data_IF_552491597872
#
_entry.id   IF_552491597872
#
_cell.length_a   1.000
_cell.length_b   1.000
_cell.length_c   1.000
_cell.angle_alpha   90.00
_cell.angle_beta   90.00
_cell.angle_gamma   90.00
#
_symmetry.space_group_name_H-M   'P 1'
#
loop_
_entity.id
_entity.type
_entity.pdbx_description
1 polymer ?
#
# COMPACT_ATOMS: atom_id res chain seq x y z
N UNK A 1 2.37 2.61 27.83
CA UNK A 1 3.84 2.40 28.10
C UNK A 1 4.39 3.68 26.79
N UNK A 2 5.65 4.18 27.56
CA UNK A 2 6.06 5.61 27.24
C UNK A 2 7.13 5.34 25.74
N UNK A 3 7.68 4.44 25.92
CA UNK A 3 8.48 3.81 24.18
C UNK A 3 7.20 3.91 23.06
N UNK A 4 6.15 3.01 23.43
CA UNK A 4 5.42 2.87 22.55
C UNK A 4 4.16 4.00 22.13
N UNK A 5 3.99 4.39 22.95
CA UNK A 5 3.50 6.20 22.75
C UNK A 5 4.55 6.97 22.24
N UNK A 6 5.56 7.19 22.29
CA UNK A 6 6.55 8.39 21.53
C UNK A 6 6.45 7.43 20.30
N UNK A 7 6.79 5.99 20.07
CA UNK A 7 7.08 5.59 19.05
C UNK A 7 5.55 5.61 17.67
N UNK A 8 4.15 5.75 18.42
CA UNK A 8 3.19 6.01 18.18
C UNK A 8 3.09 7.38 17.03
N UNK A 9 3.71 8.33 18.58
CA UNK A 9 3.62 9.42 17.90
C UNK A 9 4.40 10.04 16.42
N UNK A 10 5.46 9.47 16.76
CA UNK A 10 6.32 9.75 15.57
C UNK A 10 5.62 8.83 13.83
N UNK A 11 5.57 8.14 14.58
CA UNK A 11 4.77 7.56 12.95
C UNK A 11 3.46 8.12 12.71
N UNK A 12 2.43 8.77 13.50
CA UNK A 12 1.30 9.59 13.22
C UNK A 12 2.00 10.84 13.05
N UNK A 13 2.89 11.72 13.00
CA UNK A 13 3.27 12.24 12.30
C UNK A 13 3.68 12.92 11.07
N UNK A 14 3.88 11.23 10.06
CA UNK A 14 4.15 11.64 8.94
C UNK A 14 3.32 11.64 7.79
N UNK A 15 3.75 12.26 7.19
CA UNK A 15 2.68 12.48 5.64
C UNK A 15 1.82 11.53 4.94
N UNK A 16 2.78 10.02 5.25
CA UNK A 16 2.57 8.45 4.24
C UNK A 16 2.80 7.82 5.39
N UNK A 17 1.74 7.07 5.45
CA UNK A 17 1.90 5.73 5.99
C UNK A 17 2.09 4.54 4.67
N UNK A 18 2.99 3.40 4.92
CA UNK A 18 2.24 2.20 4.21
C UNK A 18 1.77 1.35 5.29
N UNK A 19 0.29 1.09 5.20
CA UNK A 19 -0.26 0.00 6.13
C UNK A 19 -0.35 -1.83 5.76
N UNK A 20 -0.11 -2.07 6.69
CA UNK A 20 -0.37 -4.04 5.76
C UNK A 20 -0.87 -4.37 7.38
N UNK A 21 -1.03 -5.60 7.25
CA UNK A 21 -1.49 -6.52 7.92
C UNK A 21 -0.38 -7.54 7.65
N UNK A 22 0.18 -8.45 8.94
CA UNK A 22 0.75 -9.73 8.76
C UNK A 22 -0.11 -10.85 9.79
N UNK A 23 -0.26 -11.76 9.69
CA UNK A 23 -0.90 -12.89 10.61
C UNK A 23 0.36 -13.65 11.53
N UNK A 24 -0.56 -13.51 13.26
CA UNK A 24 0.79 -14.41 13.86
C UNK A 24 0.01 -15.25 14.31
N UNK A 25 0.68 -16.62 14.92
CA UNK A 25 0.59 -17.31 15.72
C UNK A 25 -0.01 -17.08 16.83
N UNK A 26 -1.03 -16.75 17.89
CA UNK A 26 -1.66 -16.44 18.88
C UNK A 26 -1.81 -17.66 20.00
N UNK A 27 -1.16 -17.53 20.97
CA UNK A 27 -1.76 -18.24 22.16
C UNK A 27 -3.13 -17.99 22.88
N UNK A 28 -4.46 -19.05 22.63
CA UNK A 28 -5.30 -19.08 22.88
C UNK A 28 -5.69 -20.23 24.13
N UNK A 29 -6.76 -20.29 25.42
CA UNK A 29 -7.19 -20.88 26.09
C UNK A 29 -6.87 -22.46 25.30
N UNK A 30 -5.92 -23.28 25.40
CA UNK A 30 -5.71 -24.85 24.79
C UNK A 30 -5.58 -24.85 23.07
N UNK A 31 -5.16 -23.81 22.75
CA UNK A 31 -5.59 -23.49 21.24
C UNK A 31 -4.24 -22.77 20.85
N UNK A 32 -4.01 -23.01 19.75
CA UNK A 32 -3.50 -21.59 18.59
C UNK A 32 -4.19 -21.04 17.78
N UNK A 33 -4.51 -20.05 17.77
CA UNK A 33 -5.60 -18.63 16.48
C UNK A 33 -4.89 -17.96 15.62
N UNK A 34 -5.04 -18.01 14.65
CA UNK A 34 -4.45 -16.66 14.11
C UNK A 34 -4.75 -15.07 14.55
N UNK A 35 -3.84 -14.23 14.76
CA UNK A 35 -4.12 -13.20 15.36
C UNK A 35 -3.48 -12.11 14.09
N UNK A 36 -3.05 -11.10 14.10
CA UNK A 36 -2.97 -9.68 13.42
C UNK A 36 -1.94 -8.88 14.09
N UNK A 37 -0.64 -8.99 13.24
CA UNK A 37 0.14 -7.36 13.48
C UNK A 37 -0.57 -6.49 12.49
N UNK A 38 -0.66 -5.18 12.63
CA UNK A 38 -1.22 -4.12 11.92
C UNK A 38 0.36 -3.49 11.75
N UNK A 39 1.08 -3.15 10.64
CA UNK A 39 1.86 -2.01 10.60
C UNK A 39 1.51 -0.84 9.96
N UNK A 40 1.97 -0.19 10.26
CA UNK A 40 1.71 1.39 10.74
C UNK A 40 3.21 1.94 10.12
N UNK A 41 3.86 1.85 8.83
CA UNK A 41 5.46 1.60 8.68
C UNK A 41 5.03 3.69 7.77
N UNK A 42 6.25 4.01 8.49
CA UNK A 42 6.78 5.47 8.10
C UNK A 42 8.53 4.93 7.74
N UNK A 43 8.61 5.02 6.61
CA UNK A 43 10.29 4.81 6.16
C UNK A 43 10.25 5.72 5.00
N UNK A 44 11.28 7.14 5.16
CA UNK A 44 11.61 8.24 4.30
C UNK A 44 13.14 8.03 3.70
N UNK A 45 13.83 6.80 4.14
CA UNK A 45 15.04 6.81 4.18
C UNK A 45 15.45 6.44 2.35
N UNK A 46 14.33 6.12 1.40
CA UNK A 46 14.11 5.81 0.06
C UNK A 46 14.40 7.45 -0.17
N UNK A 47 13.54 7.86 -0.22
CA UNK A 47 12.61 9.03 -0.70
C UNK A 47 13.57 10.34 0.11
N UNK A 48 14.90 9.91 0.39
CA UNK A 48 16.29 11.32 1.18
C UNK A 48 15.46 11.94 3.03
N UNK A 49 14.32 11.85 3.30
CA UNK A 49 13.95 11.13 4.63
C UNK A 49 15.02 11.31 5.59
N UNK A 50 14.83 12.10 6.75
CA UNK A 50 15.21 12.15 7.83
C UNK A 50 14.46 11.43 8.98
N UNK A 51 13.94 10.72 8.80
CA UNK A 51 12.56 10.38 9.49
C UNK A 51 12.88 8.82 10.15
N UNK A 52 13.06 8.31 11.68
CA UNK A 52 13.37 7.33 11.76
C UNK A 52 12.14 6.44 11.02
N UNK A 53 12.11 4.86 11.17
CA UNK A 53 11.00 3.99 10.77
C UNK A 53 10.46 3.46 11.81
N UNK A 54 9.00 3.31 12.32
CA UNK A 54 8.56 2.50 13.11
C UNK A 54 6.62 2.07 12.48
N UNK A 55 5.61 1.80 12.87
CA UNK A 55 5.62 1.01 13.88
C UNK A 55 4.64 0.15 13.95
N UNK A 56 4.26 -0.90 14.79
CA UNK A 56 3.21 -2.11 15.02
C UNK A 56 2.14 -1.89 15.89
N UNK A 57 1.32 -2.51 15.66
CA UNK A 57 -0.25 -2.69 16.68
C UNK A 57 -0.47 -4.10 16.56
N UNK A 58 -1.16 -4.75 17.70
CA UNK A 58 -1.66 -5.94 17.75
C UNK A 58 -3.10 -6.39 17.91
N UNK A 59 -3.30 -6.70 17.27
CA UNK A 59 -4.78 -7.15 16.82
C UNK A 59 -5.33 -8.39 17.32
N UNK A 60 -6.30 -8.96 18.07
CA UNK A 60 -6.93 -10.54 17.84
C UNK A 60 -7.71 -10.89 16.65
N UNK A 61 -7.80 -10.01 15.50
CA UNK A 61 -8.23 -10.68 14.18
C UNK A 61 -8.06 -9.57 13.21
N UNK A 62 -8.79 -9.53 11.97
CA UNK A 62 -8.86 -9.06 10.78
C UNK A 62 -9.67 -7.41 10.88
N UNK A 63 -10.57 -7.28 11.62
CA UNK A 63 -11.33 -6.34 11.62
C UNK A 63 -11.47 -5.20 11.07
N UNK A 64 -12.34 -4.36 10.63
CA UNK A 64 -11.92 -2.86 10.03
C UNK A 64 -11.69 -2.46 11.17
N UNK A 65 -12.62 -2.01 12.37
CA UNK A 65 -12.23 -1.72 13.70
C UNK A 65 -11.08 -1.01 13.95
N UNK A 66 -9.95 -2.08 14.21
CA UNK A 66 -8.75 -1.57 14.37
C UNK A 66 -8.05 -1.14 13.36
N UNK A 67 -7.98 -1.36 12.01
CA UNK A 67 -7.60 0.27 11.23
C UNK A 67 -7.56 1.52 11.54
N UNK A 68 -9.09 1.56 11.71
CA UNK A 68 -10.24 2.64 12.04
C UNK A 68 -9.80 3.31 13.50
N UNK A 69 -9.89 2.57 14.77
CA UNK A 69 -9.19 3.22 16.24
C UNK A 69 -8.06 3.70 15.86
N UNK A 70 -6.75 2.87 15.19
CA UNK A 70 -5.73 3.51 15.42
C UNK A 70 -5.24 3.90 14.89
N UNK A 71 -6.23 4.74 13.42
CA UNK A 71 -5.25 5.99 12.97
C UNK A 71 -6.75 7.04 13.11
N UNK A 72 -7.63 7.13 13.89
CA UNK A 72 -8.68 8.03 14.01
C UNK A 72 -8.24 9.28 13.92
N UNK A 73 -6.89 9.79 14.40
CA UNK A 73 -6.33 11.51 14.36
C UNK A 73 -5.49 11.41 12.85
N UNK A 74 -5.39 10.48 12.54
CA UNK A 74 -4.34 10.49 11.34
C UNK A 74 -4.68 10.89 9.80
N UNK A 75 -4.45 11.84 9.07
CA UNK A 75 -5.13 11.56 7.54
C UNK A 75 -3.74 11.81 6.77
N UNK A 76 -3.66 11.78 5.32
CA UNK A 76 -2.65 11.72 4.96
C UNK A 76 -2.30 11.22 3.71
N UNK A 77 -1.22 10.18 3.11
CA UNK A 77 -1.14 9.36 1.92
C UNK A 77 -0.81 7.91 2.85
N UNK A 78 -2.19 6.94 2.17
CA UNK A 78 -1.81 5.59 2.45
C UNK A 78 -1.74 4.87 1.81
N UNK A 79 -0.49 4.30 1.71
CA UNK A 79 -0.09 3.20 0.48
C UNK A 79 -0.72 1.87 1.35
N UNK A 80 -1.69 0.94 0.71
CA UNK A 80 -1.88 -0.33 1.31
C UNK A 80 -1.80 -0.59 0.04
N UNK A 81 -2.82 -2.22 0.58
CA UNK A 81 -3.22 -3.09 -0.76
C UNK A 81 -4.87 -3.00 -0.55
N UNK A 82 -5.38 -3.78 -1.59
CA UNK A 82 -6.79 -3.40 -1.80
C UNK A 82 -7.73 -4.05 -0.65
N UNK A 83 -7.36 -3.75 0.72
CA UNK A 83 -7.96 -4.98 1.41
C UNK A 83 -9.59 -3.77 2.20
N UNK A 84 -10.86 -4.35 1.63
CA UNK A 84 -12.09 -3.64 1.88
C UNK A 84 -12.26 -3.23 3.20
N UNK A 85 -11.77 -3.54 4.18
CA UNK A 85 -11.65 -2.78 5.62
C UNK A 85 -10.88 -1.26 6.11
N UNK A 86 -10.62 -0.86 4.96
CA UNK A 86 -9.49 0.51 4.73
C UNK A 86 -11.19 1.45 4.24
N UNK A 87 -12.12 0.91 3.57
CA UNK A 87 -13.00 1.60 2.92
C UNK A 87 -13.33 3.26 3.29
N UNK A 88 -13.54 2.89 4.78
CA UNK A 88 -14.41 3.73 5.73
C UNK A 88 -13.19 5.35 5.78
N UNK A 89 -11.96 4.45 6.04
CA UNK A 89 -10.84 5.29 6.43
C UNK A 89 -10.94 6.71 4.79
N UNK A 90 -11.42 6.43 3.74
CA UNK A 90 -11.92 7.10 2.42
C UNK A 90 -12.62 8.00 2.22
N UNK A 91 -13.54 8.09 3.21
CA UNK A 91 -14.86 8.17 2.99
C UNK A 91 -14.40 10.31 3.44
N UNK A 92 -14.86 11.28 2.22
CA UNK A 92 -15.07 11.91 2.17
C UNK A 92 -15.09 13.03 3.78
N UNK A 93 -16.26 12.61 4.17
CA UNK A 93 -17.02 13.47 5.51
C UNK A 93 -15.94 12.57 6.74
N UNK A 94 -14.76 11.49 6.41
CA UNK A 94 -14.00 11.52 7.84
C UNK A 94 -13.72 12.75 8.33
N UNK A 95 -13.28 12.67 9.67
CA UNK A 95 -12.51 13.87 10.52
C UNK A 95 -11.39 12.92 10.82
N UNK A 96 -10.27 13.33 11.29
CA UNK A 96 -9.90 14.58 10.55
C UNK A 96 -10.05 14.92 9.02
N UNK A 97 -9.81 14.20 7.96
CA UNK A 97 -9.88 13.79 6.89
C UNK A 97 -9.86 12.79 6.06
N UNK A 98 -10.29 12.34 4.92
CA UNK A 98 -9.99 11.19 3.58
C UNK A 98 -8.60 10.97 3.98
N UNK A 99 -8.53 9.32 3.92
CA UNK A 99 -6.73 9.04 3.86
C UNK A 99 -7.05 9.36 2.36
N UNK A 100 -6.13 9.79 1.70
CA UNK A 100 -5.44 9.30 -0.05
C UNK A 100 -5.05 8.02 -0.30
N UNK A 101 -5.91 7.68 -0.75
CA UNK A 101 -5.30 6.06 -1.26
C UNK A 101 -3.98 6.14 -2.05
N UNK A 102 -3.20 5.20 -1.58
CA UNK A 102 -1.96 4.66 -2.22
C UNK A 102 -1.83 3.38 -2.66
N UNK A 103 -2.14 2.98 -4.23
CA UNK A 103 -1.76 1.62 -4.25
C UNK A 103 -0.46 1.33 -3.98
N UNK A 104 -0.44 0.16 -3.30
CA UNK A 104 0.72 -0.85 -3.45
C UNK A 104 1.36 -1.59 -3.84
N UNK A 105 2.13 -1.38 -4.89
CA UNK A 105 2.70 -2.23 -6.08
C UNK A 105 3.27 -3.71 -5.85
N UNK A 106 3.92 -3.35 -4.65
CA UNK A 106 4.05 -4.93 -4.09
C UNK A 106 3.35 -6.01 -4.03
N UNK A 107 2.18 -5.34 -3.50
CA UNK A 107 0.93 -6.00 -3.12
C UNK A 107 0.07 -6.71 -4.43
N UNK A 108 0.31 -5.50 -5.39
CA UNK A 108 0.14 -5.51 -6.87
C UNK A 108 0.61 -6.70 -7.45
N UNK A 109 1.88 -6.56 -7.46
CA UNK A 109 2.91 -7.97 -7.70
C UNK A 109 2.55 -8.54 -7.59
N UNK A 110 2.60 -9.11 -6.21
CA UNK A 110 2.06 -10.63 -5.42
C UNK A 110 1.67 -11.20 -5.75
N UNK A 111 0.03 -10.38 -6.05
CA UNK A 111 -1.15 -11.20 -6.30
C UNK A 111 -0.82 -11.32 -7.86
N UNK A 112 -0.21 -10.84 -8.91
CA UNK A 112 -0.10 -11.15 -10.97
C UNK A 112 0.53 -12.16 -10.58
N UNK A 113 1.88 -12.50 -9.67
CA UNK A 113 3.02 -13.06 -9.92
C UNK A 113 1.91 -14.87 -9.30
N UNK A 114 1.24 -14.74 -8.20
CA UNK A 114 0.91 -15.83 -7.68
C UNK A 114 -0.39 -16.78 -8.58
N UNK A 115 -0.70 -15.83 -9.69
CA UNK A 115 -1.87 -15.54 -10.76
C UNK A 115 -0.66 -16.48 -11.98
N UNK A 116 0.02 -15.75 -12.22
CA UNK A 116 0.96 -16.36 -13.56
C UNK A 116 1.80 -17.45 -13.20
N UNK A 117 2.16 -18.12 -11.76
CA UNK A 117 2.42 -19.24 -11.76
C UNK A 117 1.32 -19.88 -11.79
N UNK A 118 -0.02 -19.94 -10.81
CA UNK A 118 -1.10 -20.68 -11.07
C UNK A 118 -1.25 -21.41 -12.45
N UNK A 119 -1.46 -20.10 -12.76
CA UNK A 119 -2.72 -20.36 -14.40
C UNK A 119 -1.78 -19.75 -15.77
N UNK A 120 -0.05 -19.75 -15.68
CA UNK A 120 0.58 -19.53 -16.81
C UNK A 120 0.13 -18.41 -17.79
N UNK A 121 -0.79 -17.54 -17.35
CA UNK A 121 -1.53 -16.33 -17.81
C UNK A 121 -0.68 -15.73 -18.63
N UNK A 122 -0.32 -15.65 -20.09
CA UNK A 122 0.79 -14.23 -20.23
C UNK A 122 0.31 -12.99 -19.47
N UNK A 123 -0.79 -12.70 -20.06
CA UNK A 123 -0.80 -11.12 -19.37
C UNK A 123 -0.83 -10.90 -17.96
N UNK A 124 -0.55 -12.12 -17.36
CA UNK A 124 -0.41 -11.70 -15.73
C UNK A 124 1.29 -11.62 -15.45
N UNK A 125 1.91 -13.09 -16.02
CA UNK A 125 3.36 -12.55 -16.29
C UNK A 125 4.10 -11.57 -17.31
N UNK A 126 3.55 -10.61 -18.35
CA UNK A 126 3.80 -9.67 -18.99
C UNK A 126 3.72 -8.41 -17.73
N UNK A 127 2.66 -8.09 -17.00
CA UNK A 127 2.07 -7.42 -15.93
C UNK A 127 3.05 -7.47 -14.80
N UNK A 128 3.80 -8.40 -14.24
CA UNK A 128 4.53 -8.90 -13.11
C UNK A 128 6.53 -8.03 -14.20
N UNK A 129 6.63 -8.33 -15.40
CA UNK A 129 7.57 -8.08 -16.19
C UNK A 129 7.88 -6.44 -15.80
N UNK A 130 6.41 -6.03 -16.33
CA UNK A 130 6.28 -3.93 -16.26
C UNK A 130 6.28 -3.37 -14.39
N UNK A 131 5.91 -4.33 -13.66
CA UNK A 131 6.85 -3.57 -12.47
C UNK A 131 7.90 -4.19 -11.93
N UNK A 132 8.42 -5.10 -12.51
CA UNK A 132 9.96 -5.49 -12.31
C UNK A 132 10.52 -4.28 -12.80
N UNK A 133 10.56 -3.45 -14.27
CA UNK A 133 10.76 -2.86 -14.56
C UNK A 133 10.05 -1.04 -14.03
N UNK A 134 9.70 -1.25 -13.19
CA UNK A 134 9.30 -0.11 -12.13
C UNK A 134 9.95 -0.09 -11.18
N UNK A 135 10.20 -1.38 -10.62
CA UNK A 135 11.18 -1.06 -9.51
C UNK A 135 12.50 -1.34 -9.83
N UNK A 136 13.16 -1.24 -11.28
CA UNK A 136 14.73 -1.33 -11.23
C UNK A 136 14.80 0.16 -11.65
N UNK A 137 14.21 1.16 -12.17
CA UNK A 137 13.79 2.65 -12.35
C UNK A 137 14.17 3.23 -10.59
N UNK A 138 13.07 2.41 -10.32
CA UNK A 138 13.10 3.01 -8.35
C UNK A 138 14.49 2.59 -7.89
N UNK A 139 14.96 1.64 -7.93
CA UNK A 139 16.40 1.26 -6.85
C UNK A 139 17.10 1.75 -7.41
N UNK A 140 17.39 2.70 -8.94
CA UNK A 140 18.18 3.85 -9.35
C UNK A 140 18.26 5.32 -8.33
N UNK A 141 16.85 5.76 -8.64
CA UNK A 141 17.01 6.78 -7.92
C UNK A 141 16.47 7.09 -6.11
N UNK A 142 16.82 5.86 -5.56
CA UNK A 142 16.65 5.86 -3.90
C UNK A 142 17.26 6.64 -3.58
N UNK A 143 17.11 7.58 -2.93
CA UNK A 143 18.02 8.50 -1.77
C UNK A 143 18.37 9.78 -2.65
N UNK A 144 17.11 9.96 -3.84
CA UNK A 144 17.77 11.21 -4.54
C UNK A 144 16.40 11.66 -4.46
N UNK A 145 16.56 13.45 -4.35
CA UNK A 145 15.76 14.41 -4.10
C UNK A 145 14.46 14.39 -4.88
N UNK A 146 13.19 14.27 -3.99
CA UNK A 146 11.62 14.31 -4.65
C UNK A 146 11.63 14.61 -6.00
N UNK A 147 12.16 16.27 -6.34
CA UNK A 147 12.03 16.98 -8.13
C UNK A 147 12.97 16.03 -8.73
N UNK A 148 14.07 15.17 -8.43
CA UNK A 148 15.07 14.30 -9.35
C UNK A 148 13.93 12.95 -9.39
N UNK A 149 13.74 12.26 -8.84
CA UNK A 149 12.69 11.29 -8.50
C UNK A 149 11.55 11.42 -9.13
N UNK A 150 10.98 12.63 -9.32
CA UNK A 150 10.00 13.00 -10.27
C UNK A 150 9.98 13.34 -11.38
N UNK A 151 11.22 13.73 -12.12
CA UNK A 151 11.96 13.70 -13.33
C UNK A 151 12.23 12.52 -13.90
N UNK A 152 12.70 11.48 -13.39
CA UNK A 152 12.98 10.28 -13.68
C UNK A 152 11.86 9.47 -14.03
N UNK A 153 10.18 9.58 -13.46
CA UNK A 153 9.41 9.30 -13.20
C UNK A 153 8.90 9.05 -14.50
N UNK A 154 8.56 10.54 -14.67
CA UNK A 154 8.03 11.25 -15.64
C UNK A 154 9.15 10.85 -17.26
N UNK A 155 9.97 10.47 -17.14
CA UNK A 155 10.83 10.35 -18.63
C UNK A 155 10.64 8.61 -18.57
N UNK A 156 10.76 8.27 -17.53
CA UNK A 156 11.24 6.60 -17.80
C UNK A 156 10.00 5.82 -17.15
N UNK A 157 8.95 5.77 -16.10
CA UNK A 157 8.12 4.89 -16.19
C UNK A 157 6.96 4.43 -17.17
N UNK A 158 6.72 5.82 -17.75
CA UNK A 158 5.76 6.19 -19.09
C UNK A 158 6.04 4.08 -20.09
N UNK A 159 4.75 3.70 -19.99
CA UNK A 159 4.65 2.67 -20.82
C UNK A 159 4.78 2.57 -22.25
N UNK A 160 6.10 1.87 -23.19
CA UNK A 160 6.15 2.33 -24.65
C UNK A 160 4.71 1.96 -25.03
N UNK A 161 3.85 2.93 -25.88
CA UNK A 161 2.75 3.85 -26.32
C UNK A 161 1.82 2.10 -26.38
N UNK A 162 0.14 2.54 -27.24
CA UNK A 162 -0.94 1.43 -26.99
C UNK A 162 -1.62 0.97 -26.38
N UNK A 163 0.02 0.48 -24.80
CA UNK A 163 -0.28 -0.72 -23.95
C UNK A 163 -1.21 0.11 -22.74
N UNK A 164 -1.20 1.62 -22.85
CA UNK A 164 -1.30 2.10 -21.60
C UNK A 164 -3.29 1.75 -21.40
N UNK A 165 -4.03 1.57 -22.87
CA UNK A 165 -5.65 1.29 -22.10
C UNK A 165 -6.28 0.35 -21.59
N UNK A 166 -5.37 -0.77 -21.30
CA UNK A 166 -5.95 -2.04 -21.29
C UNK A 166 -5.63 -2.49 -19.53
N UNK A 167 -5.00 -1.86 -18.77
CA UNK A 167 -4.56 -1.98 -17.52
C UNK A 167 -5.77 -1.14 -16.57
N UNK A 168 -6.21 -0.07 -17.40
CA UNK A 168 -7.45 0.45 -16.04
C UNK A 168 -8.77 -0.18 -16.46
N UNK A 169 -9.02 -0.16 -17.59
CA UNK A 169 -10.19 -1.09 -17.97
C UNK A 169 -10.58 -2.30 -17.46
N UNK A 170 -9.60 -3.15 -17.53
CA UNK A 170 -9.84 -4.22 -16.78
C UNK A 170 -10.02 -4.91 -15.12
N UNK A 171 -9.86 -3.43 -14.38
CA UNK A 171 -10.11 -3.58 -13.10
C UNK A 171 -11.91 -2.67 -12.98
N UNK A 172 -12.58 -2.56 -13.80
CA UNK A 172 -13.59 -1.81 -13.10
C UNK A 172 -14.98 -2.84 -13.48
N UNK A 173 -14.49 -3.89 -14.16
CA UNK A 173 -15.84 -5.33 -14.25
C UNK A 173 -15.30 -6.34 -13.66
N UNK A 174 -15.54 -6.35 -12.05
CA UNK A 174 -16.04 -7.61 -11.34
C UNK A 174 -16.22 -7.28 -9.93
N UNK A 175 -17.71 -6.64 -9.71
CA UNK A 175 -18.45 -7.30 -8.72
C UNK A 175 -17.85 -6.25 -7.21
N UNK A 176 -18.94 -6.56 -6.02
CA UNK A 176 -18.64 -5.85 -5.05
C UNK A 176 -17.74 -6.18 -4.18
N UNK A 177 -17.17 -7.44 -3.97
CA UNK A 177 -16.03 -8.29 -3.07
C UNK A 177 -14.74 -8.68 -4.44
N UNK A 178 -14.67 -8.32 -5.37
CA UNK A 178 -13.31 -8.93 -5.51
C UNK A 178 -11.97 -8.14 -5.63
N UNK A 179 -10.69 -8.71 -4.88
CA UNK A 179 -9.74 -8.97 -4.43
C UNK A 179 -8.70 -7.68 -5.82
N UNK A 180 -9.71 -7.75 -6.77
CA UNK A 180 -8.54 -7.17 -7.94
C UNK A 180 -8.90 -6.17 -8.82
N UNK A 181 -9.96 -5.17 -8.27
CA UNK A 181 -10.59 -3.44 -8.70
C UNK A 181 -9.19 -2.33 -8.15
N UNK A 182 -8.57 -2.24 -7.08
CA UNK A 182 -8.05 -1.50 -6.72
C UNK A 182 -6.40 -1.06 -6.64
N UNK A 183 -5.70 -1.97 -7.19
CA UNK A 183 -4.55 -1.99 -7.51
C UNK A 183 -3.43 -1.28 -8.43
N UNK A 184 -4.33 -0.42 -9.05
CA UNK A 184 -4.32 0.09 -10.77
C UNK A 184 -4.48 1.64 -10.80
N UNK A 185 -5.91 1.90 -9.71
CA UNK A 185 -6.20 3.21 -9.96
C UNK A 185 -4.92 4.43 -9.23
N UNK A 186 -3.79 4.52 -9.75
CA UNK A 186 -2.88 5.51 -9.52
C UNK A 186 -3.60 6.68 -10.56
N UNK A 187 -4.49 7.22 -10.39
CA UNK A 187 -4.95 8.73 -10.08
C UNK A 187 -3.78 9.40 -10.33
N UNK A 188 -2.58 9.60 -11.40
CA UNK A 188 -2.01 10.92 -11.74
C UNK A 188 -2.76 12.38 -11.63
N UNK A 189 -2.50 12.96 -10.09
CA UNK A 189 -3.22 14.01 -10.39
C UNK A 189 -2.63 14.92 -11.46
N UNK A 190 -3.16 15.51 -11.93
CA UNK A 190 -3.47 16.77 -13.05
C UNK A 190 -2.73 17.78 -12.80
N UNK A 191 -1.60 18.08 -13.77
CA UNK A 191 -1.29 19.35 -14.16
C UNK A 191 0.02 19.10 -13.31
#
# INVERSE_FOLDING_TARGET
MPLVEATCVRVFAAERLHVDTITVPMLDTGKTRTGRLWTYVHDDRPFAGPAPPAALYFSPDRGAEHPEMHLAHWHGLMQANAFSGFNRLHEPDRQPGPMVEVACWAHARRYLFDLAWLNEAPIDIEAVGRIDALFAIEREITGLAPVERQRVRQHRSKPPGRSARRMGEGATSKGPNGKTAKSLTAKMPGT
#
